data_IF_550603100607
#
_entry.id   IF_550603100607
#
_cell.length_a   1.000
_cell.length_b   1.000
_cell.length_c   1.000
_cell.angle_alpha   90.00
_cell.angle_beta   90.00
_cell.angle_gamma   90.00
#
_symmetry.space_group_name_H-M   'P 1'
#
loop_
_entity.id
_entity.type
_entity.pdbx_description
1 polymer ?
#
# COMPACT_ATOMS: atom_id res chain seq x y z
N UNK A 1 25.03 25.36 3.37
CA UNK A 1 25.16 24.24 2.60
C UNK A 1 23.29 23.87 3.32
N UNK A 2 22.54 23.33 1.79
CA UNK A 2 21.10 22.18 2.03
C UNK A 2 21.40 21.56 2.08
N UNK A 3 20.62 20.63 3.47
CA UNK A 3 20.29 19.64 3.96
C UNK A 3 20.30 18.28 2.77
N UNK A 4 20.57 17.45 2.23
CA UNK A 4 20.19 16.43 1.13
C UNK A 4 19.20 15.93 1.62
N UNK A 5 18.26 15.81 1.20
CA UNK A 5 16.49 15.74 2.04
C UNK A 5 17.28 14.13 0.98
N UNK A 6 16.86 12.52 1.58
CA UNK A 6 17.39 11.38 1.29
C UNK A 6 16.06 10.77 0.66
N UNK A 7 16.66 10.84 -0.61
CA UNK A 7 15.56 10.58 -1.90
C UNK A 7 15.88 8.31 -1.79
N UNK A 8 14.93 8.16 -1.42
CA UNK A 8 14.87 6.55 -1.46
C UNK A 8 14.19 6.31 -2.55
N UNK A 9 14.89 4.79 -2.85
CA UNK A 9 14.74 4.57 -4.61
C UNK A 9 12.74 3.78 -3.77
N UNK A 10 12.32 4.07 -5.25
CA UNK A 10 11.00 3.57 -5.54
C UNK A 10 11.14 1.97 -5.06
N UNK A 11 10.28 1.33 -4.40
CA UNK A 11 9.91 0.04 -4.25
C UNK A 11 9.21 -0.56 -5.54
N UNK A 12 9.37 -1.72 -5.77
CA UNK A 12 8.83 -2.73 -6.83
C UNK A 12 7.38 -3.24 -6.41
N UNK A 13 5.86 -2.87 -6.55
CA UNK A 13 4.90 -3.72 -6.63
C UNK A 13 4.98 -4.89 -7.12
N UNK A 14 5.77 -5.83 -6.48
CA UNK A 14 6.18 -7.21 -6.37
C UNK A 14 6.02 -8.45 -5.47
N UNK A 15 5.11 -9.01 -5.70
CA UNK A 15 5.60 -9.74 -4.20
C UNK A 15 7.08 -10.37 -3.51
N UNK A 16 7.98 -10.68 -4.35
CA UNK A 16 8.88 -11.50 -4.50
C UNK A 16 9.84 -10.36 -3.41
N UNK A 17 9.69 -8.85 -4.06
CA UNK A 17 10.84 -7.99 -3.55
C UNK A 17 9.64 -7.06 -1.89
N UNK A 18 8.73 -7.43 -1.94
CA UNK A 18 7.92 -6.86 -1.11
C UNK A 18 7.99 -8.29 0.46
N UNK A 19 7.46 -9.39 0.26
CA UNK A 19 8.23 -10.65 0.74
C UNK A 19 9.37 -10.49 1.47
N UNK A 20 10.92 -10.27 0.33
CA UNK A 20 11.94 -10.38 0.89
C UNK A 20 11.98 -9.02 1.94
N UNK A 21 12.04 -7.57 1.20
CA UNK A 21 11.70 -6.68 1.83
C UNK A 21 11.09 -6.65 3.71
N UNK A 22 9.58 -7.11 3.84
CA UNK A 22 9.13 -7.38 4.97
C UNK A 22 9.85 -8.31 5.90
N UNK A 23 10.29 -9.71 5.48
CA UNK A 23 11.17 -10.45 5.97
C UNK A 23 12.34 -9.76 6.99
N UNK A 24 13.10 -9.03 6.37
CA UNK A 24 14.47 -8.15 6.73
C UNK A 24 13.98 -7.32 7.86
N UNK A 25 12.36 -6.80 7.67
CA UNK A 25 12.12 -5.75 8.17
C UNK A 25 11.28 -6.84 9.63
N UNK A 26 11.52 -8.24 10.01
CA UNK A 26 11.04 -8.94 10.80
C UNK A 26 9.62 -9.30 10.96
N UNK A 27 9.42 -9.13 9.94
CA UNK A 27 7.54 -9.84 9.50
C UNK A 27 6.85 -10.89 10.14
N UNK A 28 6.23 -11.32 10.96
CA UNK A 28 6.03 -12.66 10.82
C UNK A 28 5.56 -13.73 9.38
N UNK A 29 6.34 -14.78 9.58
CA UNK A 29 6.28 -15.78 8.12
C UNK A 29 4.71 -16.12 8.02
N UNK A 30 3.90 -15.92 8.96
CA UNK A 30 2.52 -16.07 8.64
C UNK A 30 1.51 -15.20 8.09
N UNK A 31 2.46 -13.88 7.10
CA UNK A 31 2.00 -13.04 6.48
C UNK A 31 2.98 -12.87 5.19
N UNK A 32 2.39 -12.85 3.87
CA UNK A 32 3.08 -12.93 2.99
C UNK A 32 2.15 -11.92 1.64
N UNK A 33 2.75 -10.97 0.58
CA UNK A 33 2.43 -10.76 -0.07
C UNK A 33 2.14 -11.52 -1.58
N UNK A 34 0.64 -11.43 -1.65
CA UNK A 34 0.54 -11.82 -2.72
C UNK A 34 -0.13 -11.28 -4.37
N UNK A 35 0.13 -11.45 -5.46
CA UNK A 35 -0.64 -10.91 -6.72
C UNK A 35 -2.41 -11.51 -6.90
N UNK A 36 -2.73 -9.83 -6.93
CA UNK A 36 -4.04 -10.42 -7.27
C UNK A 36 -4.19 -9.71 -8.80
N UNK A 37 -4.99 -10.73 -8.96
CA UNK A 37 -4.86 -11.05 -11.12
C UNK A 37 -5.70 -10.01 -11.54
N UNK A 38 -7.47 -9.81 -10.98
CA UNK A 38 -8.21 -8.69 -11.10
C UNK A 38 -9.45 -9.14 -9.95
N UNK A 39 -10.12 -8.69 -10.02
CA UNK A 39 -11.61 -8.13 -9.18
C UNK A 39 -12.72 -9.02 -9.57
N UNK A 40 -12.92 -9.81 -10.68
CA UNK A 40 -13.99 -10.48 -10.59
C UNK A 40 -13.52 -11.89 -9.35
N UNK A 41 -14.78 -12.58 -9.13
CA UNK A 41 -14.80 -13.55 -7.98
C UNK A 41 -13.82 -14.57 -8.29
N UNK A 42 -13.44 -14.83 -9.70
CA UNK A 42 -13.11 -15.84 -9.97
C UNK A 42 -11.93 -15.64 -9.70
N UNK A 43 -11.42 -14.16 -10.21
CA UNK A 43 -9.58 -14.06 -10.32
C UNK A 43 -9.20 -13.99 -8.26
N UNK A 44 -10.51 -13.00 -7.56
CA UNK A 44 -10.37 -12.99 -6.44
C UNK A 44 -10.20 -14.26 -5.55
N UNK A 45 -10.59 -15.27 -5.61
CA UNK A 45 -10.30 -16.52 -5.35
C UNK A 45 -9.31 -17.43 -5.50
N UNK A 46 -8.36 -16.62 -6.08
CA UNK A 46 -7.12 -16.76 -6.19
C UNK A 46 -6.05 -16.47 -5.22
N UNK A 47 -6.99 -15.49 -4.46
CA UNK A 47 -5.96 -15.13 -3.59
C UNK A 47 -6.18 -15.41 -2.10
N UNK A 48 -5.02 -16.04 -1.35
CA UNK A 48 -5.50 -16.80 -0.24
C UNK A 48 -6.09 -15.92 1.06
N UNK A 49 -6.88 -16.35 1.92
CA UNK A 49 -7.44 -16.42 2.58
C UNK A 49 -6.90 -16.69 4.35
N UNK A 50 -6.82 -15.78 6.02
CA UNK A 50 -7.37 -14.55 5.30
C UNK A 50 -6.79 -13.37 4.87
N UNK A 51 -7.03 -12.18 3.95
CA UNK A 51 -6.71 -11.58 3.36
C UNK A 51 -6.48 -10.10 4.40
N UNK A 52 -5.36 -10.03 5.49
CA UNK A 52 -5.35 -8.81 5.77
C UNK A 52 -5.16 -7.25 5.72
N UNK A 53 -4.96 -7.32 4.44
CA UNK A 53 -4.41 -5.94 3.94
C UNK A 53 -4.20 -5.77 2.30
N UNK A 54 -4.57 -4.56 1.75
CA UNK A 54 -4.30 -4.19 -0.10
C UNK A 54 -3.63 -3.68 0.55
N UNK A 55 -2.67 -3.65 -1.00
CA UNK A 55 -1.69 -2.62 -1.59
C UNK A 55 -1.70 -2.30 -2.67
N UNK A 56 -2.43 -1.11 -3.05
CA UNK A 56 -2.78 -0.97 -4.65
C UNK A 56 -1.87 0.34 -4.71
N UNK A 57 -1.06 0.00 -6.14
CA UNK A 57 0.22 0.89 -6.63
C UNK A 57 -0.82 1.55 -7.98
N UNK A 58 -1.20 2.52 -7.96
CA UNK A 58 -1.83 3.63 -8.92
C UNK A 58 -1.12 4.71 -9.23
N UNK A 59 -1.17 5.56 -10.36
CA UNK A 59 -0.61 6.71 -10.85
C UNK A 59 -1.05 7.67 -10.03
N UNK A 60 -0.42 8.95 -9.33
CA UNK A 60 -1.17 9.87 -8.99
C UNK A 60 -1.00 11.35 -10.38
N UNK A 61 -1.74 11.64 -10.64
CA UNK A 61 -2.28 12.49 -11.76
C UNK A 61 -3.44 13.85 -11.29
N UNK A 62 -3.31 14.51 -11.77
CA UNK A 62 -3.64 16.06 -11.49
C UNK A 62 -5.37 15.89 -11.23
N UNK A 63 -6.06 14.60 -12.13
CA UNK A 63 -7.28 14.06 -11.10
C UNK A 63 -7.58 13.35 -10.04
N UNK A 64 -6.54 12.99 -9.39
CA UNK A 64 -6.26 12.42 -8.67
C UNK A 64 -6.46 13.47 -7.32
N UNK A 65 -5.49 14.14 -7.81
CA UNK A 65 -5.29 15.52 -6.62
C UNK A 65 -6.51 16.21 -6.38
N UNK A 66 -7.30 16.15 -7.43
CA UNK A 66 -8.52 17.21 -7.44
C UNK A 66 -9.17 16.35 -6.70
N UNK A 67 -10.05 14.77 -7.03
CA UNK A 67 -10.45 13.90 -5.88
C UNK A 67 -10.47 13.81 -4.74
N UNK A 68 -8.72 13.65 -4.75
CA UNK A 68 -8.45 13.81 -3.28
C UNK A 68 -8.94 14.82 -2.21
N UNK A 69 -8.59 15.99 -2.79
CA UNK A 69 -9.11 17.44 -2.17
C UNK A 69 -10.60 17.17 -1.77
N UNK A 70 -11.06 16.81 -2.99
CA UNK A 70 -12.70 16.96 -2.76
C UNK A 70 -12.99 16.15 -1.79
N UNK A 71 -12.41 14.47 -1.79
CA UNK A 71 -12.86 13.36 -0.78
C UNK A 71 -12.32 14.11 0.52
N UNK A 72 -11.70 14.71 1.04
CA UNK A 72 -10.93 15.23 2.31
C UNK A 72 -11.93 16.68 2.86
N UNK A 73 -12.18 16.76 1.80
CA UNK A 73 -13.53 17.95 2.53
C UNK A 73 -15.24 17.24 2.83
N UNK A 74 -15.04 16.50 1.78
CA UNK A 74 -16.60 15.61 1.97
C UNK A 74 -16.44 15.08 3.46
N UNK A 75 -15.02 14.17 3.87
CA UNK A 75 -15.33 13.08 4.47
C UNK A 75 -14.58 13.49 6.33
N UNK A 76 -13.43 14.61 5.60
CA UNK A 76 -12.61 14.55 6.72
C UNK A 76 -11.60 14.43 6.48
N UNK A 77 -10.47 14.39 7.14
CA UNK A 77 -8.81 13.76 7.36
C UNK A 77 -9.47 12.65 7.58
N UNK A 78 -9.03 11.60 6.94
CA UNK A 78 -8.91 10.38 7.39
C UNK A 78 -7.94 9.69 7.02
N UNK A 79 -7.20 10.08 7.48
CA UNK A 79 -5.19 9.55 8.32
C UNK A 79 -5.87 8.43 8.81
N UNK A 80 -5.55 7.58 8.76
CA UNK A 80 -5.46 6.81 9.22
C UNK A 80 -4.89 6.36 10.96
N UNK A 81 -5.94 6.53 11.50
CA UNK A 81 -5.66 5.87 13.02
C UNK A 81 -4.37 7.43 14.01
N UNK A 82 -5.18 8.33 14.40
CA UNK A 82 -4.43 9.13 15.09
C UNK A 82 -3.79 8.36 16.76
N UNK A 83 -4.30 7.35 16.73
CA UNK A 83 -4.05 6.09 18.16
C UNK A 83 -3.00 5.18 17.58
N UNK A 84 -2.59 5.32 16.90
CA UNK A 84 -1.54 4.24 16.40
C UNK A 84 -0.30 4.62 17.27
N UNK A 85 -0.10 3.79 18.58
CA UNK A 85 1.23 3.50 19.27
C UNK A 85 1.86 2.43 19.45
N UNK A 86 3.10 2.18 18.14
CA UNK A 86 3.74 0.96 18.03
C UNK A 86 4.09 0.26 19.68
#
# INVERSE_FOLDING_TARGET
MAEKKGCWLPLEANPDVMNKYAAKLGMNMSYQFHDVFGLDDELLGLVPQPCVAILLLFPINQKFQEAYLKNQERYGDQTLHKDWNP
#
